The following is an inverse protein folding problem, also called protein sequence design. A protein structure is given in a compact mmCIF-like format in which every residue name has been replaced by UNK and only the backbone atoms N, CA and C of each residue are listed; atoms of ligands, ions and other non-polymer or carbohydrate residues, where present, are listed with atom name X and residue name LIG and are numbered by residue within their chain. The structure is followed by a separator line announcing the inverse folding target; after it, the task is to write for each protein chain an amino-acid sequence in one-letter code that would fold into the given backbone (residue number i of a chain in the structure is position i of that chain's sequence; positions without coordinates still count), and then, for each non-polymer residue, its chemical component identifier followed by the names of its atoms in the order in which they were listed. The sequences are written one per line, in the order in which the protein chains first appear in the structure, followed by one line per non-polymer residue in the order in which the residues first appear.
data_IF_217193049986
#
_entry.id   IF_217193049986
#
_cell.length_a   1.000
_cell.length_b   1.000
_cell.length_c   1.000
_cell.angle_alpha   90.00
_cell.angle_beta   90.00
_cell.angle_gamma   90.00
#
_symmetry.space_group_name_H-M   'P 1'
#
loop_
_entity.id
_entity.type
_entity.pdbx_description
1 polymer ?
#
# COMPACT_ATOMS: atom_id res chain seq x y z
N UNK A 1 49.45 -14.55 -24.79
CA UNK A 1 48.94 -13.28 -26.28
C UNK A 1 47.77 -14.12 -26.11
N UNK A 2 46.56 -13.56 -25.60
CA UNK A 2 44.82 -13.70 -25.97
C UNK A 2 44.56 -13.29 -27.23
N UNK A 3 44.33 -14.29 -27.98
CA UNK A 3 43.78 -13.79 -29.44
C UNK A 3 42.09 -12.99 -29.22
N UNK A 4 42.18 -12.10 -29.06
CA UNK A 4 40.25 -11.46 -29.54
C UNK A 4 39.66 -12.41 -30.29
N UNK A 5 39.08 -13.21 -30.55
CA UNK A 5 37.72 -13.80 -31.10
C UNK A 5 37.37 -12.99 -32.28
N UNK A 6 37.33 -12.93 -32.96
CA UNK A 6 37.30 -12.20 -34.33
C UNK A 6 35.52 -12.72 -34.71
N UNK A 7 34.30 -11.60 -35.02
CA UNK A 7 33.10 -12.18 -34.85
C UNK A 7 32.77 -12.83 -36.72
N UNK A 8 32.06 -13.84 -36.14
CA UNK A 8 32.26 -14.22 -37.69
C UNK A 8 31.58 -13.77 -38.76
N UNK A 9 31.80 -14.22 -39.92
CA UNK A 9 31.30 -13.25 -41.17
C UNK A 9 29.67 -13.91 -41.48
N UNK A 10 29.13 -13.84 -42.71
CA UNK A 10 27.74 -14.28 -42.90
C UNK A 10 27.73 -15.96 -43.23
N UNK A 11 28.63 -15.93 -44.20
CA UNK A 11 28.75 -17.41 -44.83
C UNK A 11 29.81 -18.28 -43.61
N UNK A 12 30.43 -17.87 -42.67
CA UNK A 12 30.81 -18.75 -41.56
C UNK A 12 30.01 -19.31 -41.13
N UNK A 13 29.11 -18.16 -40.49
CA UNK A 13 27.54 -18.88 -39.65
C UNK A 13 26.88 -19.84 -40.32
N UNK A 14 26.58 -19.08 -41.18
CA UNK A 14 25.91 -20.65 -42.16
C UNK A 14 25.96 -21.96 -42.10
N UNK A 15 27.44 -21.97 -41.86
CA UNK A 15 28.18 -23.41 -41.69
C UNK A 15 27.79 -23.73 -40.44
N UNK A 16 27.57 -23.40 -39.38
CA UNK A 16 27.14 -23.94 -38.04
C UNK A 16 26.11 -24.86 -38.37
N UNK A 17 26.36 -26.02 -37.83
CA UNK A 17 25.68 -26.79 -37.18
C UNK A 17 25.01 -26.73 -35.89
N UNK A 18 23.94 -26.44 -35.27
CA UNK A 18 23.80 -27.30 -33.48
C UNK A 18 24.03 -28.59 -33.45
N UNK A 19 24.89 -29.06 -32.65
CA UNK A 19 25.46 -30.11 -32.35
C UNK A 19 24.40 -30.34 -30.27
N UNK A 20 23.18 -31.30 -30.66
CA UNK A 20 22.94 -31.44 -29.06
C UNK A 20 24.09 -32.59 -28.47
N UNK A 21 24.77 -31.81 -27.78
CA UNK A 21 25.30 -32.47 -26.10
C UNK A 21 24.53 -33.28 -25.68
N UNK A 22 24.06 -34.08 -25.43
CA UNK A 22 23.45 -34.76 -24.34
C UNK A 22 24.14 -34.47 -22.66
N UNK A 23 22.82 -34.98 -21.89
CA UNK A 23 23.21 -34.58 -20.72
C UNK A 23 24.19 -34.87 -19.60
N UNK A 24 24.95 -34.64 -19.05
CA UNK A 24 26.21 -35.23 -18.34
C UNK A 24 25.15 -36.05 -17.51
N UNK A 25 26.23 -36.82 -16.67
CA UNK A 25 25.91 -38.16 -15.69
C UNK A 25 25.09 -37.36 -14.78
N UNK A 26 25.83 -36.22 -13.71
CA UNK A 26 25.10 -35.56 -12.93
C UNK A 26 23.31 -35.55 -13.05
N UNK A 27 23.63 -34.90 -14.55
CA UNK A 27 22.32 -34.29 -14.53
C UNK A 27 20.84 -35.35 -14.68
N UNK A 28 21.63 -36.11 -15.53
CA UNK A 28 20.80 -37.82 -15.88
C UNK A 28 20.59 -38.07 -14.38
N UNK A 29 21.12 -38.09 -13.32
CA UNK A 29 20.95 -38.72 -12.05
C UNK A 29 19.87 -37.41 -10.88
N UNK A 30 20.19 -36.55 -11.39
CA UNK A 30 19.25 -35.37 -10.98
C UNK A 30 17.95 -35.78 -11.65
N UNK A 31 17.67 -35.73 -13.01
CA UNK A 31 16.37 -36.11 -13.47
C UNK A 31 15.35 -37.01 -13.07
N UNK A 32 16.73 -38.13 -12.64
CA UNK A 32 15.76 -39.50 -11.99
C UNK A 32 15.19 -39.29 -10.49
N UNK A 33 16.34 -38.55 -9.93
CA UNK A 33 15.82 -38.17 -8.57
C UNK A 33 14.67 -37.24 -8.25
N UNK A 34 14.82 -36.59 -9.21
CA UNK A 34 13.28 -35.35 -9.16
C UNK A 34 11.65 -36.00 -10.27
N UNK A 35 12.71 -37.34 -10.98
CA UNK A 35 11.06 -38.05 -11.93
C UNK A 35 10.90 -37.12 -12.64
N UNK A 36 12.10 -36.63 -13.07
CA UNK A 36 11.82 -35.47 -14.83
C UNK A 36 11.25 -36.20 -15.73
N UNK A 37 10.35 -36.21 -16.39
CA UNK A 37 9.73 -36.81 -17.81
C UNK A 37 9.89 -35.90 -18.74
N UNK A 38 10.38 -35.71 -20.05
CA UNK A 38 10.10 -34.95 -20.92
C UNK A 38 8.90 -34.53 -21.42
N UNK A 39 8.94 -33.37 -21.56
CA UNK A 39 7.23 -33.23 -22.24
C UNK A 39 7.42 -32.53 -23.94
N UNK A 40 7.31 -33.09 -24.30
CA UNK A 40 6.68 -32.44 -25.66
C UNK A 40 5.77 -31.50 -25.76
N UNK A 41 6.10 -30.79 -26.60
CA UNK A 41 4.68 -29.69 -26.82
C UNK A 41 3.45 -30.01 -26.97
N UNK A 42 2.80 -31.21 -27.51
CA UNK A 42 2.03 -31.84 -27.77
C UNK A 42 1.84 -32.34 -26.24
N UNK A 43 2.03 -32.75 -25.18
CA UNK A 43 1.75 -33.00 -24.04
C UNK A 43 1.29 -31.75 -23.10
N UNK A 44 1.23 -30.44 -23.68
CA UNK A 44 0.66 -29.91 -23.67
C UNK A 44 -1.14 -29.05 -23.80
N UNK A 45 -0.93 -29.84 -24.39
CA UNK A 45 -2.22 -29.77 -25.62
C UNK A 45 -3.06 -30.91 -24.66
N UNK A 46 -4.85 -30.40 -24.63
CA UNK A 46 -5.31 -31.32 -24.53
C UNK A 46 -5.87 -32.22 -25.24
N UNK A 47 -6.06 -33.51 -25.80
CA UNK A 47 -6.15 -34.29 -26.50
C UNK A 47 -7.62 -34.28 -26.81
N UNK A 48 -8.58 -33.49 -28.25
CA UNK A 48 -9.58 -32.81 -28.47
C UNK A 48 -10.71 -33.93 -28.70
N UNK A 49 -9.98 -35.40 -27.88
CA UNK A 49 -10.96 -36.22 -27.81
C UNK A 49 -11.48 -36.50 -26.42
N UNK A 50 -11.42 -35.41 -25.61
CA UNK A 50 -12.43 -34.95 -24.32
C UNK A 50 -13.16 -33.93 -24.19
N UNK A 51 -13.87 -33.66 -25.17
CA UNK A 51 -15.22 -32.92 -25.43
C UNK A 51 -15.77 -33.82 -25.18
N UNK A 52 -16.27 -34.50 -23.93
CA UNK A 52 -17.34 -34.88 -23.01
C UNK A 52 -18.90 -33.48 -23.25
N UNK A 53 -19.87 -33.93 -23.94
CA UNK A 53 -21.35 -32.78 -23.88
C UNK A 53 -21.32 -32.31 -23.01
N UNK A 54 -20.46 -31.39 -21.88
CA UNK A 54 -20.86 -30.60 -20.98
C UNK A 54 -20.25 -29.58 -21.16
N UNK A 55 -19.72 -29.46 -22.10
CA UNK A 55 -19.43 -27.73 -23.04
C UNK A 55 -20.64 -26.80 -22.92
N UNK A 56 -21.83 -27.25 -22.71
CA UNK A 56 -22.91 -26.08 -23.13
C UNK A 56 -23.23 -26.00 -21.38
N UNK A 57 -22.85 -26.17 -20.84
CA UNK A 57 -22.79 -25.53 -19.47
C UNK A 57 -22.04 -24.42 -19.01
N UNK A 58 -22.79 -22.93 -19.70
CA UNK A 58 -22.30 -21.75 -18.99
C UNK A 58 -20.81 -21.78 -18.25
N UNK A 59 -19.70 -21.91 -18.37
CA UNK A 59 -18.53 -22.35 -17.52
C UNK A 59 -18.40 -20.96 -16.73
N UNK A 60 -18.99 -19.71 -16.76
CA UNK A 60 -19.46 -18.85 -15.49
C UNK A 60 -20.62 -19.20 -14.76
N UNK A 61 -21.13 -19.96 -14.87
CA UNK A 61 -22.36 -20.55 -13.74
C UNK A 61 -21.57 -20.67 -12.40
N UNK A 62 -22.21 -20.48 -11.42
CA UNK A 62 -21.63 -20.23 -9.71
C UNK A 62 -21.40 -21.83 -9.06
N UNK A 63 -22.99 -22.12 -10.08
CA UNK A 63 -22.96 -23.64 -9.16
C UNK A 63 -21.59 -24.72 -9.95
N UNK A 64 -21.10 -24.41 -11.30
CA UNK A 64 -20.05 -24.95 -11.44
C UNK A 64 -18.81 -24.74 -11.04
N UNK A 65 -18.55 -23.67 -10.22
CA UNK A 65 -17.48 -23.47 -8.78
C UNK A 65 -17.65 -24.47 -7.89
N UNK A 66 -16.06 -24.31 -7.76
CA UNK A 66 -15.50 -24.86 -6.90
C UNK A 66 -16.32 -24.44 -4.52
N UNK A 67 -16.52 -25.05 -4.55
CA UNK A 67 -17.12 -24.29 -2.64
C UNK A 67 -16.34 -23.47 -2.32
N UNK A 68 -15.26 -23.44 -2.24
CA UNK A 68 -14.39 -22.16 -1.94
C UNK A 68 -14.56 -21.08 -2.60
N UNK A 69 -14.24 -21.45 -4.16
CA UNK A 69 -14.18 -20.10 -4.79
C UNK A 69 -15.64 -19.45 -5.28
N UNK A 70 -16.77 -19.91 -4.70
CA UNK A 70 -18.40 -19.30 -4.41
C UNK A 70 -18.45 -17.87 -3.81
N UNK A 71 -18.64 -17.20 -4.08
CA UNK A 71 -19.18 -15.64 -3.02
C UNK A 71 -19.83 -16.36 -1.86
N UNK A 72 -19.28 -16.01 -1.12
CA UNK A 72 -19.62 -15.88 0.60
C UNK A 72 -21.44 -15.02 0.47
N UNK A 73 -21.98 -15.59 0.69
CA UNK A 73 -23.77 -14.28 0.37
C UNK A 73 -24.37 -14.36 1.80
N UNK A 74 -23.81 -13.08 2.92
CA UNK A 74 -23.97 -13.12 3.72
C UNK A 74 -25.57 -12.33 4.01
N UNK A 75 -26.45 -12.33 4.59
CA UNK A 75 -28.07 -12.21 4.92
C UNK A 75 -27.83 -11.45 6.52
N UNK A 76 -28.12 -10.39 6.38
CA UNK A 76 -28.35 -9.33 7.55
C UNK A 76 -29.32 -9.32 8.00
N UNK A 77 -30.02 -9.93 9.04
CA UNK A 77 -30.80 -9.67 10.52
C UNK A 77 -30.93 -8.47 10.79
N UNK A 78 -32.12 -7.72 10.49
CA UNK A 78 -32.08 -6.32 11.23
C UNK A 78 -32.36 -6.11 12.91
N UNK A 79 -32.50 -7.87 13.30
CA UNK A 79 -33.21 -7.67 14.43
C UNK A 79 -31.68 -8.16 15.78
N UNK A 80 -30.90 -8.83 14.85
CA UNK A 80 -29.84 -9.55 15.55
C UNK A 80 -28.29 -8.71 15.45
N UNK A 81 -28.14 -8.09 13.85
CA UNK A 81 -26.99 -7.83 13.02
C UNK A 81 -27.23 -6.16 13.66
N UNK A 82 -25.68 -6.04 13.88
CA UNK A 82 -25.30 -4.57 13.94
C UNK A 82 -25.23 -3.91 12.29
N UNK A 83 -25.79 -3.00 12.44
CA UNK A 83 -25.57 -2.01 11.39
C UNK A 83 -24.04 -1.05 11.35
N UNK A 84 -23.95 -0.76 10.28
CA UNK A 84 -22.13 -0.30 10.46
C UNK A 84 -22.59 1.21 10.64
N UNK A 85 -23.96 1.73 10.95
CA UNK A 85 -23.46 3.03 11.74
C UNK A 85 -23.80 2.99 13.11
N UNK A 86 -23.94 1.99 13.47
CA UNK A 86 -23.58 1.43 15.32
C UNK A 86 -22.31 0.86 15.33
N UNK A 87 -21.69 0.14 14.80
CA UNK A 87 -20.75 -0.41 15.01
C UNK A 87 -19.44 0.53 14.57
N UNK A 88 -19.50 1.35 13.98
CA UNK A 88 -18.78 2.73 13.91
C UNK A 88 -18.44 3.52 15.39
N UNK A 89 -19.56 3.53 15.59
CA UNK A 89 -20.06 4.32 16.72
C UNK A 89 -19.59 3.65 18.41
N UNK A 90 -19.42 2.37 18.19
CA UNK A 90 -19.03 1.50 19.41
C UNK A 90 -17.30 1.26 19.05
N UNK A 91 -17.06 1.11 17.69
CA UNK A 91 -15.51 1.10 17.81
C UNK A 91 -14.72 2.38 18.43
N UNK A 92 -15.40 3.58 18.10
CA UNK A 92 -14.99 4.74 18.18
C UNK A 92 -15.50 4.96 20.21
N UNK A 93 -16.51 4.60 20.35
CA UNK A 93 -16.16 4.55 21.67
C UNK A 93 -15.72 3.79 22.63
N UNK A 94 -14.95 2.77 22.11
CA UNK A 94 -14.23 1.68 22.75
C UNK A 94 -12.64 2.10 22.41
N UNK A 95 -12.71 3.05 21.22
CA UNK A 95 -10.89 3.57 21.17
C UNK A 95 -10.78 5.05 21.78
N UNK A 96 -11.79 5.90 22.27
CA UNK A 96 -11.53 6.90 23.14
C UNK A 96 -12.29 6.30 24.82
N UNK A 97 -12.32 4.95 24.99
CA UNK A 97 -12.13 4.50 26.43
C UNK A 97 -10.57 4.08 26.40
N UNK A 98 -10.19 3.64 25.53
CA UNK A 98 -8.38 2.94 25.37
C UNK A 98 -7.49 4.62 25.69
N UNK A 99 -7.96 5.09 25.05
CA UNK A 99 -6.75 6.33 25.04
C UNK A 99 -7.29 7.24 26.58
N UNK A 100 -8.57 7.29 26.98
CA UNK A 100 -8.55 7.84 28.39
C UNK A 100 -8.29 7.12 29.46
N UNK A 101 -7.80 5.24 29.47
CA UNK A 101 -7.48 4.74 29.87
C UNK A 101 -5.38 5.02 29.93
N UNK A 102 -5.23 5.28 28.58
CA UNK A 102 -3.86 5.22 28.56
C UNK A 102 -3.43 6.68 28.99
N UNK A 103 -4.21 7.45 29.12
CA UNK A 103 -4.19 8.92 29.87
C UNK A 103 -4.03 8.81 31.21
N UNK A 104 -5.09 8.22 32.13
CA UNK A 104 -5.39 7.81 33.42
C UNK A 104 -4.07 6.92 33.80
N UNK A 105 -3.54 5.98 33.02
CA UNK A 105 -2.43 5.32 33.04
C UNK A 105 -1.06 6.36 32.90
N UNK A 106 -0.73 7.29 32.67
CA UNK A 106 0.23 8.20 32.23
C UNK A 106 0.91 7.94 31.88
N UNK A 107 0.77 6.97 30.18
CA UNK A 107 1.38 6.58 29.72
C UNK A 107 1.59 7.86 28.17
N UNK A 108 0.35 8.64 27.92
CA UNK A 108 0.21 9.70 27.20
C UNK A 108 0.28 11.03 27.73
N UNK A 109 1.95 11.59 28.15
CA UNK A 109 1.81 12.70 28.75
C UNK A 109 2.00 13.78 27.60
N UNK A 110 0.62 15.20 27.81
CA UNK A 110 1.09 16.09 26.46
C UNK A 110 2.22 17.03 27.64
N UNK A 111 3.50 17.34 27.12
CA UNK A 111 4.32 18.41 27.36
C UNK A 111 4.18 19.47 26.57
N UNK A 112 3.96 20.52 27.44
CA UNK A 112 4.04 21.48 26.70
C UNK A 112 5.33 22.10 25.96
N UNK A 113 5.38 22.26 24.17
CA UNK A 113 6.24 22.41 23.41
C UNK A 113 7.23 23.63 23.68
N UNK A 114 8.64 23.84 24.19
CA UNK A 114 9.37 23.98 24.88
C UNK A 114 9.36 25.47 23.56
N UNK A 115 9.29 26.27 23.89
CA UNK A 115 9.32 27.46 23.03
C UNK A 115 11.01 27.59 22.75
N UNK A 116 11.74 27.32 21.28
CA UNK A 116 13.13 27.41 20.86
C UNK A 116 13.56 28.97 20.95
N UNK A 117 14.46 29.04 22.08
CA UNK A 117 15.04 29.81 22.14
C UNK A 117 15.63 30.51 20.79
N UNK A 118 14.93 31.13 20.34
CA UNK A 118 15.95 32.35 19.32
C UNK A 118 16.73 32.96 20.28
N UNK A 119 17.90 33.08 20.08
CA UNK A 119 18.75 34.04 20.59
C UNK A 119 18.68 35.13 19.81
N UNK A 120 17.62 36.10 20.61
CA UNK A 120 17.69 37.27 19.96
C UNK A 120 16.76 38.09 21.71
N UNK A 121 17.84 38.79 22.62
CA UNK A 121 16.74 39.44 23.23
C UNK A 121 15.68 39.22 24.38
N UNK A 122 15.83 38.54 25.39
CA UNK A 122 15.44 39.75 26.36
C UNK A 122 13.88 40.66 27.01
N UNK A 123 13.19 39.76 27.55
CA UNK A 123 11.95 40.83 28.07
C UNK A 123 10.18 39.87 27.38
N UNK A 124 9.92 39.19 27.91
CA UNK A 124 8.70 39.37 29.54
C UNK A 124 8.47 37.85 29.76
N UNK A 125 9.55 37.35 30.60
CA UNK A 125 8.82 36.98 32.04
C UNK A 125 7.64 37.13 32.57
N UNK A 126 6.28 36.60 33.26
CA UNK A 126 5.43 36.87 34.13
C UNK A 126 4.14 37.44 32.81
N UNK A 127 3.18 36.50 33.09
CA UNK A 127 1.73 36.57 33.43
C UNK A 127 1.01 34.95 33.59
N UNK A 128 1.07 34.26 34.25
CA UNK A 128 -0.26 33.51 34.69
C UNK A 128 -1.23 33.96 35.14
N UNK A 129 -2.43 34.39 34.43
CA UNK A 129 -3.26 34.49 35.42
C UNK A 129 -4.97 34.43 34.56
N UNK A 130 -5.01 33.33 34.28
CA UNK A 130 -6.48 32.99 33.70
C UNK A 130 -7.99 33.64 34.88
N UNK A 131 -8.88 34.65 33.56
CA UNK A 131 -9.64 35.12 33.96
C UNK A 131 -9.85 36.56 33.47
N UNK A 132 -9.91 36.83 32.25
CA UNK A 132 -10.80 37.75 31.53
C UNK A 132 -10.89 38.04 29.57
N UNK A 133 -10.53 37.34 29.06
CA UNK A 133 -9.91 37.44 27.43
C UNK A 133 -11.00 36.59 26.98
N UNK A 134 -12.58 37.49 26.97
CA UNK A 134 -13.64 37.40 25.78
C UNK A 134 -13.45 38.81 24.99
N UNK A 135 -13.55 39.96 25.41
CA UNK A 135 -13.63 41.39 24.69
C UNK A 135 -11.96 41.49 24.46
N UNK A 136 -10.53 40.96 24.32
CA UNK A 136 -9.42 40.99 23.89
C UNK A 136 -9.19 40.07 22.56
N UNK A 137 -10.04 39.14 21.98
CA UNK A 137 -9.90 38.55 21.05
C UNK A 137 -10.52 38.79 20.07
N UNK A 138 -11.57 39.62 20.41
CA UNK A 138 -11.65 40.30 18.62
C UNK A 138 -10.67 41.10 18.22
N UNK A 139 -10.27 42.31 19.28
CA UNK A 139 -9.12 43.30 18.83
C UNK A 139 -7.80 42.59 18.64
N UNK A 140 -7.58 41.59 19.37
CA UNK A 140 -6.23 40.41 18.50
C UNK A 140 -6.26 40.07 17.00
N UNK A 141 -7.33 39.68 16.40
CA UNK A 141 -7.91 39.00 15.72
C UNK A 141 -7.61 40.11 14.01
N UNK A 142 -8.46 41.63 14.50
CA UNK A 142 -7.77 42.17 13.76
C UNK A 142 -6.61 42.74 13.51
N UNK A 143 -5.91 42.65 14.08
CA UNK A 143 -4.69 43.07 14.19
C UNK A 143 -3.90 41.93 13.82
N UNK A 144 -4.19 40.95 13.98
CA UNK A 144 -3.62 39.53 13.13
C UNK A 144 -3.74 39.43 11.96
N UNK A 145 -4.90 39.73 11.84
CA UNK A 145 -5.52 39.47 9.98
C UNK A 145 -4.40 40.64 9.28
N UNK A 146 -4.12 42.02 9.80
CA UNK A 146 -3.66 42.81 9.58
C UNK A 146 -1.88 42.22 8.87
N UNK A 147 -1.24 41.97 10.21
CA UNK A 147 0.27 41.36 10.45
C UNK A 147 0.00 39.98 9.38
N UNK A 148 -0.41 39.22 8.90
CA UNK A 148 -0.87 38.47 8.06
C UNK A 148 -0.66 38.59 6.74
N UNK A 149 -1.03 39.30 6.59
CA UNK A 149 -1.08 40.15 5.34
C UNK A 149 0.10 40.70 4.44
N UNK A 150 1.30 41.25 5.89
CA UNK A 150 2.90 41.57 5.76
C UNK A 150 4.02 41.04 6.39
N UNK A 151 3.34 39.87 6.63
CA UNK A 151 4.62 38.57 7.02
C UNK A 151 4.86 37.56 5.80
N UNK A 152 4.76 37.60 4.98
CA UNK A 152 5.26 36.13 3.53
C UNK A 152 6.28 35.75 4.19
N UNK A 153 5.65 34.59 4.75
CA UNK A 153 7.36 33.83 4.84
C UNK A 153 7.76 33.29 3.69
N UNK A 154 9.03 33.07 3.51
CA UNK A 154 9.87 32.93 2.38
C UNK A 154 9.77 31.51 1.97
N UNK A 155 9.32 30.94 2.81
CA UNK A 155 9.40 28.94 3.00
C UNK A 155 8.06 28.28 2.56
N UNK A 156 7.01 29.48 3.18
CA UNK A 156 5.08 29.05 2.15
C UNK A 156 5.62 29.29 0.77
N UNK A 157 4.89 27.91 0.09
CA UNK A 157 4.62 27.73 -1.72
C UNK A 157 3.34 29.25 -1.82
N UNK A 158 3.63 30.22 -1.91
CA UNK A 158 2.42 30.79 -2.36
C UNK A 158 1.36 30.01 -3.82
N UNK A 159 0.11 29.43 -3.64
CA UNK A 159 -0.41 29.58 -4.97
C UNK A 159 -0.91 30.24 -4.90
N UNK A 160 -0.51 31.14 -6.47
CA UNK A 160 -0.98 31.93 -7.34
C UNK A 160 -2.47 31.70 -7.45
N UNK A 161 -3.28 32.65 -7.21
CA UNK A 161 -4.00 32.97 -8.21
C UNK A 161 -4.10 33.31 -9.62
N UNK A 162 -3.71 32.67 -10.19
CA UNK A 162 -4.30 32.44 -11.40
C UNK A 162 -5.61 32.25 -11.72
N UNK A 163 -5.74 33.30 -11.71
CA UNK A 163 -7.46 33.57 -12.54
C UNK A 163 -6.84 33.03 -14.47
N UNK A 164 -7.58 31.88 -14.78
CA UNK A 164 -8.25 32.02 -15.73
C UNK A 164 -9.48 30.89 -15.71
#
# INVERSE_FOLDING_TARGET
MSKKDKPLSYREKQSIKFVEQGDPPFIQKMKQQLGYRETTIEAKFEPETKQTEDEEREEDDIRNLKEDDRPQIVVLNEKTDVTEAEFDKEVKRKQQEEDRKLIEEGKITFKKPEKRQNDETVEEAAKSEKIKDKTLRIEAEKKRNAEIKSKQNKNLLSFGDDED
#
